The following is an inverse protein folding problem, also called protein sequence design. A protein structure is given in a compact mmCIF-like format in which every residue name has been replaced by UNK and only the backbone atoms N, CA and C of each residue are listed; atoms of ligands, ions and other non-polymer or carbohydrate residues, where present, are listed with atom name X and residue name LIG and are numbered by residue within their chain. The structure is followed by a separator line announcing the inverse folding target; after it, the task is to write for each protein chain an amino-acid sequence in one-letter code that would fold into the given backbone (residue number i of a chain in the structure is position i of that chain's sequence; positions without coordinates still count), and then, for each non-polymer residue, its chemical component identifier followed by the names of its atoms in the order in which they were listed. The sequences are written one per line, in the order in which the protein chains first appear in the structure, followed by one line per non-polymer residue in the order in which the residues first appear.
data_IF_282606363447
#
_entry.id   IF_282606363447
#
_cell.length_a   1.000
_cell.length_b   1.000
_cell.length_c   1.000
_cell.angle_alpha   90.00
_cell.angle_beta   90.00
_cell.angle_gamma   90.00
#
_symmetry.space_group_name_H-M   'P 1'
#
loop_
_entity.id
_entity.type
_entity.pdbx_description
1 polymer ?
#
# COMPACT_ATOMS: atom_id res chain seq x y z
N UNK A 1 56.23 57.07 -0.42
CA UNK A 1 57.11 56.31 -0.83
C UNK A 1 56.50 54.89 -1.86
N UNK A 2 56.57 55.53 -2.94
CA UNK A 2 58.32 54.21 -3.64
C UNK A 2 57.76 53.21 -3.47
N UNK A 3 57.20 52.37 -4.80
CA UNK A 3 57.53 52.42 -6.29
C UNK A 3 58.55 51.66 -7.12
N UNK A 4 57.96 50.61 -7.59
CA UNK A 4 58.48 50.39 -9.05
C UNK A 4 59.73 48.54 -8.83
N UNK A 5 59.95 47.72 -9.74
CA UNK A 5 59.30 47.50 -10.76
C UNK A 5 59.59 46.12 -11.35
N UNK A 6 59.52 45.76 -12.43
CA UNK A 6 59.65 45.29 -13.79
C UNK A 6 58.96 43.61 -13.38
N UNK A 7 58.53 43.12 -14.89
CA UNK A 7 58.81 43.74 -16.33
C UNK A 7 58.22 42.92 -17.22
N UNK A 8 57.67 42.88 -18.33
CA UNK A 8 56.54 42.22 -19.52
C UNK A 8 57.04 41.99 -20.10
N UNK A 9 56.64 41.10 -20.84
CA UNK A 9 56.71 41.11 -22.69
C UNK A 9 57.82 39.77 -23.12
N UNK A 10 56.82 38.62 -24.34
CA UNK A 10 57.57 38.71 -25.35
C UNK A 10 55.98 37.70 -26.05
N UNK A 11 55.26 37.90 -26.89
CA UNK A 11 54.76 37.37 -28.16
C UNK A 11 56.03 36.48 -28.85
N UNK A 12 55.25 35.00 -29.50
CA UNK A 12 55.86 34.37 -30.46
C UNK A 12 55.03 33.54 -31.28
N UNK A 13 54.92 33.07 -32.28
CA UNK A 13 53.93 32.80 -33.13
C UNK A 13 54.01 31.28 -33.64
N UNK A 14 53.75 30.03 -33.69
CA UNK A 14 53.25 29.31 -34.87
C UNK A 14 54.00 28.10 -35.32
N UNK A 15 53.28 26.93 -35.15
CA UNK A 15 54.12 26.25 -35.67
C UNK A 15 53.98 24.44 -35.67
N UNK A 16 53.50 24.08 -36.23
CA UNK A 16 53.46 22.56 -36.48
C UNK A 16 53.68 21.36 -35.64
N UNK A 17 52.60 20.14 -35.60
CA UNK A 17 52.32 18.77 -36.29
C UNK A 17 53.29 18.08 -35.04
N UNK A 18 52.43 16.98 -34.94
CA UNK A 18 51.54 16.14 -35.18
C UNK A 18 52.16 14.81 -34.53
N UNK A 19 51.06 14.14 -33.58
CA UNK A 19 51.40 13.05 -33.58
C UNK A 19 49.48 11.93 -33.28
N UNK A 20 49.20 11.49 -34.00
CA UNK A 20 48.15 10.82 -33.82
C UNK A 20 48.54 9.52 -33.25
N UNK A 21 47.39 9.10 -31.65
CA UNK A 21 46.88 8.09 -31.55
C UNK A 21 45.35 7.66 -31.69
N UNK A 22 44.99 7.44 -32.87
CA UNK A 22 43.72 7.00 -33.30
C UNK A 22 43.27 5.32 -32.15
N UNK A 23 42.42 6.01 -31.58
CA UNK A 23 41.60 4.43 -31.18
C UNK A 23 40.56 4.69 -30.80
N UNK A 24 39.37 5.00 -31.49
CA UNK A 24 38.33 5.28 -31.15
C UNK A 24 37.23 3.91 -30.58
N UNK A 25 37.03 4.80 -29.06
CA UNK A 25 35.59 3.96 -28.33
C UNK A 25 34.58 4.46 -28.87
N UNK A 26 34.04 4.31 -29.73
CA UNK A 26 32.19 4.18 -29.47
C UNK A 26 31.86 3.64 -29.05
N UNK A 27 31.51 4.69 -27.76
CA UNK A 27 30.45 4.39 -26.50
C UNK A 27 29.39 3.87 -27.16
N UNK A 28 28.63 2.39 -27.24
CA UNK A 28 27.48 2.13 -27.16
C UNK A 28 26.61 2.35 -26.46
N UNK A 29 25.49 3.27 -26.66
CA UNK A 29 24.54 3.46 -25.09
C UNK A 29 23.70 2.36 -25.88
N UNK A 30 23.95 1.10 -24.89
CA UNK A 30 23.34 0.22 -24.96
C UNK A 30 21.96 0.73 -24.11
N UNK A 31 20.89 0.52 -25.48
CA UNK A 31 19.64 0.90 -24.67
C UNK A 31 19.24 -0.27 -24.49
N UNK A 32 19.48 -0.94 -22.97
CA UNK A 32 18.74 -1.40 -22.30
C UNK A 32 17.15 -0.87 -22.10
N UNK A 33 16.18 -1.43 -22.90
CA UNK A 33 14.62 -1.84 -23.15
C UNK A 33 14.99 -2.37 -22.04
N UNK A 34 14.89 -2.63 -20.52
CA UNK A 34 14.22 -3.41 -19.99
C UNK A 34 12.70 -2.76 -20.61
N UNK A 35 12.20 -4.22 -21.35
CA UNK A 35 10.62 -4.19 -21.50
C UNK A 35 10.45 -5.16 -20.45
N UNK A 36 9.61 -4.82 -19.22
CA UNK A 36 9.20 -4.80 -18.26
C UNK A 36 7.65 -5.15 -18.72
N UNK A 37 7.21 -5.91 -19.15
CA UNK A 37 6.22 -6.28 -19.28
C UNK A 37 5.42 -6.06 -17.88
N UNK A 38 5.11 -4.54 -17.09
CA UNK A 38 4.38 -5.04 -15.65
C UNK A 38 3.22 -5.71 -16.11
N UNK A 39 3.00 -6.98 -15.58
CA UNK A 39 2.05 -7.73 -15.67
C UNK A 39 1.03 -6.88 -15.09
N UNK A 40 -0.19 -7.17 -15.69
CA UNK A 40 -1.66 -6.51 -15.59
C UNK A 40 -1.79 -6.17 -13.56
N UNK A 41 -1.39 -5.53 -12.82
CA UNK A 41 -1.88 -5.67 -11.66
C UNK A 41 -3.24 -5.66 -11.47
N UNK A 42 -3.53 -7.01 -10.93
CA UNK A 42 -4.85 -7.15 -10.77
C UNK A 42 -5.04 -7.03 -9.46
N UNK A 43 -6.63 -6.92 -8.76
CA UNK A 43 -6.99 -7.06 -7.11
C UNK A 43 -6.35 -8.76 -6.96
N UNK A 44 -6.17 -8.69 -5.43
CA UNK A 44 -5.16 -9.56 -5.20
C UNK A 44 -6.74 -10.38 -5.08
N UNK A 45 -7.17 -10.17 -4.41
CA UNK A 45 -8.50 -11.20 -4.03
C UNK A 45 -8.70 -11.69 -4.93
N UNK A 46 -9.16 -11.34 -6.37
CA UNK A 46 -9.48 -11.80 -7.17
C UNK A 46 -9.15 -13.33 -7.97
N UNK A 47 -8.44 -14.00 -6.83
CA UNK A 47 -7.72 -14.91 -7.26
C UNK A 47 -8.34 -16.07 -6.03
N UNK A 48 -8.83 -15.72 -5.09
CA UNK A 48 -9.47 -16.63 -4.16
C UNK A 48 -10.32 -17.51 -4.59
N UNK A 49 -11.09 -16.70 -5.23
CA UNK A 49 -12.01 -18.15 -6.09
C UNK A 49 -11.32 -19.42 -6.71
N UNK A 50 -10.10 -18.80 -7.41
CA UNK A 50 -9.69 -20.27 -8.13
C UNK A 50 -8.84 -21.18 -6.70
N UNK A 51 -8.39 -20.63 -5.56
CA UNK A 51 -8.27 -21.63 -4.62
C UNK A 51 -9.72 -22.13 -3.59
N UNK A 52 -10.80 -21.71 -3.54
CA UNK A 52 -11.85 -22.03 -2.96
C UNK A 52 -11.69 -22.34 -1.97
N UNK A 53 -11.92 -23.65 -1.01
CA UNK A 53 -11.84 -24.17 -0.08
C UNK A 53 -10.59 -24.26 0.76
N UNK A 54 -9.64 -24.00 0.12
CA UNK A 54 -8.26 -24.49 0.42
C UNK A 54 -8.06 -23.17 1.67
N UNK A 55 -7.42 -23.64 2.81
CA UNK A 55 -7.28 -23.04 3.99
C UNK A 55 -6.02 -21.81 3.48
N UNK A 56 -6.35 -20.74 4.10
CA UNK A 56 -5.44 -19.73 3.39
C UNK A 56 -4.67 -18.80 4.95
N UNK A 57 -5.50 -19.13 6.25
CA UNK A 57 -4.64 -18.32 7.41
C UNK A 57 -5.63 -19.33 7.85
N UNK A 58 -4.27 -19.93 9.32
CA UNK A 58 -4.65 -20.74 10.34
C UNK A 58 -4.42 -19.76 11.60
N UNK A 59 -5.23 -19.62 12.30
CA UNK A 59 -4.92 -18.43 13.84
C UNK A 59 -5.58 -19.10 15.37
N UNK A 60 -6.12 -18.56 15.87
CA UNK A 60 -6.37 -18.77 17.05
C UNK A 60 -7.79 -19.56 17.28
N UNK A 61 -8.35 -18.99 16.20
CA UNK A 61 -10.17 -19.22 15.87
C UNK A 61 -10.11 -20.34 14.68
N UNK A 62 -9.29 -20.84 14.41
CA UNK A 62 -9.38 -21.90 13.86
C UNK A 62 -8.90 -21.58 12.13
N UNK A 63 -9.29 -22.73 11.04
CA UNK A 63 -8.70 -22.44 9.63
C UNK A 63 -9.84 -21.26 8.72
N UNK A 64 -9.23 -20.69 8.30
CA UNK A 64 -10.02 -19.91 7.72
C UNK A 64 -9.64 -20.12 6.02
N UNK A 65 -10.22 -20.21 4.96
CA UNK A 65 -10.10 -20.60 3.21
C UNK A 65 -10.60 -19.51 2.94
N UNK A 66 -9.79 -19.36 1.95
CA UNK A 66 -9.61 -17.97 0.96
C UNK A 66 -11.37 -17.99 0.33
N UNK A 67 -12.53 -19.23 0.31
CA UNK A 67 -13.57 -18.82 -0.42
C UNK A 67 -14.23 -17.88 1.32
N UNK A 68 -13.78 -18.14 2.09
CA UNK A 68 -14.60 -17.52 3.62
C UNK A 68 -13.82 -16.02 3.33
N UNK A 69 -12.55 -15.61 3.24
CA UNK A 69 -11.91 -14.18 3.51
C UNK A 69 -12.68 -13.50 2.17
N UNK A 70 -12.98 -14.34 1.13
CA UNK A 70 -13.69 -13.32 0.02
C UNK A 70 -14.48 -12.82 0.69
N UNK A 71 -15.88 -13.77 0.80
CA UNK A 71 -17.16 -13.49 1.43
C UNK A 71 -17.05 -12.11 2.47
N UNK A 72 -16.17 -12.58 3.36
CA UNK A 72 -15.88 -11.36 4.48
C UNK A 72 -15.77 -10.53 4.46
N UNK A 73 -14.80 -10.15 3.09
CA UNK A 73 -14.36 -9.41 2.53
C UNK A 73 -15.43 -8.13 1.83
N UNK A 74 -15.93 -9.03 1.14
CA UNK A 74 -17.02 -8.35 0.10
C UNK A 74 -17.83 -8.31 0.58
N UNK A 75 -18.41 -8.49 2.03
CA UNK A 75 -19.74 -8.39 2.95
C UNK A 75 -19.39 -6.50 3.91
N UNK A 76 -17.87 -7.10 4.37
CA UNK A 76 -17.60 -6.02 5.15
C UNK A 76 -17.58 -4.30 4.18
N UNK A 77 -17.38 -4.53 2.84
CA UNK A 77 -16.57 -4.00 1.79
C UNK A 77 -18.67 -2.99 1.39
N UNK A 78 -19.36 -4.25 1.21
CA UNK A 78 -20.77 -3.59 1.42
C UNK A 78 -21.44 -2.57 2.25
N UNK A 79 -21.12 -2.93 3.62
CA UNK A 79 -21.33 -2.12 4.90
C UNK A 79 -20.18 -1.05 4.58
N UNK A 80 -19.03 -0.81 4.47
CA UNK A 80 -18.38 0.34 4.55
C UNK A 80 -19.35 1.31 2.91
N UNK A 81 -19.21 0.52 1.89
CA UNK A 81 -19.64 1.65 0.77
C UNK A 81 -21.05 2.30 1.55
N UNK A 82 -22.20 1.49 2.04
CA UNK A 82 -23.41 1.99 2.72
C UNK A 82 -23.81 2.73 3.82
N UNK A 83 -22.32 2.77 4.96
CA UNK A 83 -22.12 4.12 5.76
C UNK A 83 -21.90 4.92 4.91
N UNK A 84 -21.20 4.79 4.03
CA UNK A 84 -19.97 6.13 3.72
C UNK A 84 -21.21 6.39 2.55
N UNK A 85 -22.48 6.09 2.59
CA UNK A 85 -23.35 6.53 1.57
C UNK A 85 -23.23 6.43 -0.30
N UNK A 86 -22.21 5.36 -0.28
CA UNK A 86 -21.77 5.43 -1.55
C UNK A 86 -22.40 5.05 -2.72
N UNK A 87 -22.87 5.86 -3.32
CA UNK A 87 -23.79 4.93 -4.32
C UNK A 87 -22.95 4.44 -5.48
N UNK A 88 -22.07 4.75 -5.87
CA UNK A 88 -21.08 4.46 -7.31
C UNK A 88 -20.25 2.58 -6.39
N UNK A 89 -20.15 2.83 -5.52
CA UNK A 89 -19.60 1.52 -5.14
C UNK A 89 -18.10 1.17 -5.04
N UNK A 90 -17.69 2.93 -5.31
CA UNK A 90 -15.91 3.04 -5.48
C UNK A 90 -16.06 4.34 -4.43
N UNK A 91 -15.41 4.38 -3.59
CA UNK A 91 -14.86 5.26 -2.51
C UNK A 91 -13.73 6.57 -3.32
N UNK A 92 -13.29 5.80 -4.49
CA UNK A 92 -12.31 7.21 -4.67
C UNK A 92 -10.93 7.19 -3.80
N UNK A 93 -10.40 6.47 -3.20
CA UNK A 93 -9.18 6.71 -2.60
C UNK A 93 -9.69 6.78 -0.81
N UNK A 94 -10.69 7.03 -0.41
CA UNK A 94 -11.36 7.26 1.20
C UNK A 94 -10.19 6.42 2.05
N UNK A 95 -9.59 6.79 2.61
CA UNK A 95 -9.28 6.11 3.92
C UNK A 95 -10.01 5.58 4.79
N UNK A 96 -9.73 4.13 5.34
CA UNK A 96 -10.35 3.46 5.78
C UNK A 96 -9.52 2.89 7.21
N UNK A 97 -10.01 3.66 8.16
CA UNK A 97 -8.63 2.88 9.21
C UNK A 97 -9.75 1.97 9.93
N UNK A 98 -8.46 0.83 10.19
CA UNK A 98 -9.30 -0.45 11.30
C UNK A 98 -8.01 -0.81 11.99
N UNK A 99 -8.39 -1.20 13.36
CA UNK A 99 -7.85 -1.87 14.78
C UNK A 99 -8.09 -3.65 14.42
N UNK A 100 -7.72 -3.99 14.45
CA UNK A 100 -8.11 -5.39 14.59
C UNK A 100 -6.82 -6.62 15.05
N UNK A 101 -7.08 -7.54 15.71
CA UNK A 101 -6.45 -8.76 16.45
C UNK A 101 -5.20 -9.44 14.91
N UNK A 102 -4.00 -9.97 15.49
CA UNK A 102 -3.00 -10.40 14.44
C UNK A 102 -3.85 -11.85 14.19
N UNK A 103 -5.03 -11.95 13.51
CA UNK A 103 -5.55 -12.98 12.90
C UNK A 103 -6.20 -12.92 11.32
N UNK A 104 -7.25 -13.60 11.12
CA UNK A 104 -8.45 -13.48 9.50
C UNK A 104 -8.64 -11.97 9.05
N UNK A 105 -9.17 -11.26 10.54
CA UNK A 105 -9.70 -10.00 10.63
C UNK A 105 -8.81 -9.21 9.69
N UNK A 106 -7.78 -9.20 10.25
CA UNK A 106 -6.70 -8.55 9.52
C UNK A 106 -6.85 -8.42 8.03
N UNK A 107 -6.94 -9.05 7.07
CA UNK A 107 -6.70 -9.83 6.14
C UNK A 107 -8.68 -9.04 5.69
N UNK A 108 -9.98 -9.92 6.60
CA UNK A 108 -11.05 -9.15 6.01
C UNK A 108 -10.91 -7.63 5.93
N UNK A 109 -10.43 -7.32 7.15
CA UNK A 109 -10.20 -5.30 6.91
C UNK A 109 -9.71 -4.95 5.78
N UNK A 110 -8.57 -5.30 5.27
CA UNK A 110 -7.87 -4.89 4.50
C UNK A 110 -8.49 -5.32 2.78
N UNK A 111 -8.70 -6.31 2.75
CA UNK A 111 -9.72 -6.67 1.68
C UNK A 111 -10.65 -5.75 1.38
N UNK A 112 -11.61 -5.84 2.41
CA UNK A 112 -12.93 -5.03 2.39
C UNK A 112 -12.56 -3.36 2.35
N UNK A 113 -11.54 -3.07 2.51
CA UNK A 113 -11.31 -1.57 2.05
C UNK A 113 -10.89 -1.30 1.11
N UNK A 114 -10.17 -2.61 0.30
CA UNK A 114 -9.95 -2.15 -0.95
C UNK A 114 -10.85 -2.57 -2.19
N UNK A 115 -11.91 -3.65 -1.74
CA UNK A 115 -12.87 -3.92 -2.39
C UNK A 115 -14.35 -2.50 -3.03
N UNK A 116 -14.09 -2.15 -1.76
CA UNK A 116 -14.83 -0.86 -2.13
C UNK A 116 -13.90 0.96 -2.43
N UNK A 117 -12.71 0.47 -3.23
CA UNK A 117 -12.20 0.98 -3.90
C UNK A 117 -11.61 2.69 -2.65
N UNK A 118 -11.49 2.28 -1.76
CA UNK A 118 -11.10 2.61 -0.28
C UNK A 118 -9.33 1.74 -0.25
N UNK A 119 -8.57 3.31 1.00
CA UNK A 119 -7.45 2.76 1.06
C UNK A 119 -7.17 2.36 2.37
N UNK A 120 -6.52 1.23 2.82
CA UNK A 120 -6.32 0.71 4.01
C UNK A 120 -5.71 1.48 5.15
N UNK A 121 -5.96 1.71 5.92
CA UNK A 121 -5.09 2.63 6.94
C UNK A 121 -4.99 1.59 8.29
N UNK A 122 -3.90 0.71 8.31
CA UNK A 122 -3.81 -0.38 9.53
C UNK A 122 -3.18 0.75 10.95
N UNK A 123 -4.24 0.57 11.59
CA UNK A 123 -3.85 1.03 13.26
C UNK A 123 -2.85 0.05 14.15
N UNK A 124 -1.91 0.24 15.03
CA UNK A 124 -1.31 -0.37 15.96
C UNK A 124 -1.66 -0.56 17.16
N UNK A 125 -2.60 -2.02 17.31
CA UNK A 125 -3.04 -2.18 18.66
C UNK A 125 -2.08 -1.65 19.70
N UNK A 126 -0.51 -1.64 20.18
CA UNK A 126 -0.17 -0.83 21.54
C UNK A 126 0.32 0.68 21.40
N UNK A 127 -0.22 1.04 20.21
CA UNK A 127 -0.49 2.87 20.45
C UNK A 127 -1.40 2.72 21.29
N UNK A 128 -1.24 4.45 22.05
CA UNK A 128 -2.17 4.73 23.28
C UNK A 128 -3.23 5.63 22.57
N UNK A 129 -4.28 6.04 22.90
CA UNK A 129 -5.35 6.42 22.62
C UNK A 129 -5.07 7.79 21.72
N UNK A 130 -3.93 8.76 22.31
CA UNK A 130 -3.73 9.53 21.49
C UNK A 130 -2.77 9.74 20.30
N UNK A 131 -2.18 8.33 20.29
CA UNK A 131 -1.31 8.05 18.82
C UNK A 131 -2.30 7.44 17.55
N UNK A 132 -3.20 6.71 18.25
CA UNK A 132 -4.41 6.61 17.23
C UNK A 132 -5.18 7.66 16.70
N UNK A 133 -5.19 8.84 17.49
CA UNK A 133 -6.39 9.62 17.40
C UNK A 133 -5.44 10.46 16.57
N UNK A 134 -4.23 10.37 16.82
CA UNK A 134 -3.34 11.66 15.80
C UNK A 134 -3.40 10.49 14.16
N UNK A 135 -2.80 9.39 14.18
CA UNK A 135 -3.10 8.89 12.65
C UNK A 135 -4.59 8.98 12.11
N UNK A 136 -5.60 8.72 12.54
CA UNK A 136 -7.16 8.64 12.36
C UNK A 136 -7.38 10.14 11.54
N UNK A 137 -6.49 10.61 12.26
CA UNK A 137 -6.69 12.38 11.97
C UNK A 137 -6.02 12.95 10.43
N UNK A 138 -4.61 12.78 10.96
CA UNK A 138 -3.53 13.05 9.76
C UNK A 138 -3.56 11.96 8.34
N UNK A 139 -4.51 11.16 8.76
CA UNK A 139 -4.69 10.45 7.43
C UNK A 139 -6.15 10.82 7.09
N UNK A 140 -6.88 11.58 7.44
CA UNK A 140 -8.33 11.83 7.07
C UNK A 140 -9.06 10.71 6.88
N UNK A 141 -9.14 9.79 7.97
CA UNK A 141 -10.05 8.78 7.69
C UNK A 141 -11.19 9.09 7.91
N UNK A 142 -12.20 8.08 6.74
CA UNK A 142 -13.96 8.08 6.52
C UNK A 142 -14.74 7.81 7.18
N UNK A 143 -14.15 6.46 7.79
CA UNK A 143 -14.40 5.33 8.71
C UNK A 143 -13.59 4.64 9.52
N UNK A 144 -14.03 4.11 10.34
CA UNK A 144 -13.39 3.14 11.74
C UNK A 144 -13.75 1.89 11.54
N UNK A 145 -13.01 0.97 11.47
CA UNK A 145 -13.72 -0.34 11.15
C UNK A 145 -12.36 -0.98 12.72
N UNK A 146 -13.54 -1.05 13.93
CA UNK A 146 -12.96 -2.27 15.04
C UNK A 146 -13.17 -3.87 14.93
N UNK A 147 -12.37 -4.33 14.54
CA UNK A 147 -11.99 -5.78 15.27
C UNK A 147 -11.48 -6.59 16.50
N UNK A 148 -12.75 -7.39 16.82
CA UNK A 148 -12.08 -7.10 18.35
C UNK A 148 -10.50 -8.21 18.80
N UNK A 149 -10.41 -7.35 20.11
CA UNK A 149 -11.19 -7.02 21.44
C UNK A 149 -11.13 -5.29 21.15
N UNK A 150 -11.01 -4.43 20.41
CA UNK A 150 -10.46 -3.21 19.73
C UNK A 150 -11.52 -2.61 19.66
N UNK A 151 -12.87 -2.72 19.98
CA UNK A 151 -14.16 -1.90 20.19
C UNK A 151 -14.33 -0.85 20.96
N UNK A 152 -13.85 -1.12 22.35
CA UNK A 152 -13.51 -0.56 23.10
C UNK A 152 -12.99 0.73 23.05
N UNK A 153 -11.55 0.67 21.49
CA UNK A 153 -11.06 1.49 22.30
C UNK A 153 -10.92 2.35 20.99
N UNK A 154 -11.89 1.95 19.55
CA UNK A 154 -11.77 3.17 18.35
C UNK A 154 -13.38 3.77 18.54
N UNK A 155 -14.47 3.18 19.34
CA UNK A 155 -15.86 3.69 19.42
C UNK A 155 -15.80 4.82 20.37
N UNK A 156 -14.94 5.07 21.05
CA UNK A 156 -14.66 6.44 21.77
C UNK A 156 -13.98 7.66 21.03
N UNK A 157 -12.91 6.92 19.95
CA UNK A 157 -12.48 7.62 18.97
C UNK A 157 -12.97 8.36 18.32
N UNK A 158 -14.10 7.22 17.31
CA UNK A 158 -14.74 7.97 16.11
C UNK A 158 -15.74 8.82 16.88
N UNK A 159 -16.75 8.32 17.95
CA UNK A 159 -17.09 9.35 18.52
C UNK A 159 -16.83 10.92 18.43
N UNK A 160 -15.29 11.18 19.42
CA UNK A 160 -14.68 12.01 19.37
C UNK A 160 -14.84 12.83 18.13
N UNK A 161 -14.50 11.97 17.07
CA UNK A 161 -14.15 12.46 15.82
C UNK A 161 -15.04 12.79 15.19
N UNK A 162 -16.43 12.27 15.29
CA UNK A 162 -17.40 12.38 14.42
C UNK A 162 -17.46 11.13 13.03
N UNK A 163 -16.79 10.22 13.16
CA UNK A 163 -16.85 9.36 12.20
C UNK A 163 -17.69 8.10 12.34
N UNK A 164 -18.01 7.68 11.11
CA UNK A 164 -18.86 5.98 11.58
C UNK A 164 -17.75 5.08 11.88
N UNK A 165 -18.53 4.11 12.96
CA UNK A 165 -17.59 2.95 13.27
C UNK A 165 -18.07 1.87 13.18
N UNK A 166 -17.11 0.73 12.51
CA UNK A 166 -17.95 -0.06 11.57
C UNK A 166 -17.45 -1.38 12.92
N UNK A 167 -17.98 -2.25 13.35
CA UNK A 167 -17.28 -4.02 14.61
C UNK A 167 -17.39 -4.89 13.12
N UNK A 168 -16.26 -5.56 13.16
CA UNK A 168 -15.73 -6.40 12.72
C UNK A 168 -16.15 -7.59 13.64
N UNK A 169 -17.23 -8.80 13.03
CA UNK A 169 -17.40 -9.94 13.52
C UNK A 169 -16.14 -10.78 14.00
N UNK A 170 -16.72 -11.52 15.54
CA UNK A 170 -15.37 -12.87 16.30
C UNK A 170 -15.40 -13.61 15.19
N UNK A 171 -16.35 -14.12 14.35
CA UNK A 171 -16.54 -15.17 13.72
C UNK A 171 -16.81 -14.80 12.42
N UNK A 172 -15.22 -15.04 11.37
CA UNK A 172 -16.05 -15.33 10.27
C UNK A 172 -17.02 -16.07 8.95
N UNK A 173 -17.40 -17.06 10.28
CA UNK A 173 -18.61 -17.52 9.63
C UNK A 173 -20.21 -16.85 9.58
N UNK A 174 -20.05 -15.76 10.53
CA UNK A 174 -21.65 -15.07 10.75
C UNK A 174 -21.69 -13.97 9.68
N UNK A 175 -20.98 -13.25 9.27
CA UNK A 175 -21.19 -12.41 7.91
C UNK A 175 -22.17 -13.25 7.16
N UNK A 176 -22.72 -13.42 7.13
CA UNK A 176 -24.27 -14.03 5.96
C UNK A 176 -24.78 -12.84 5.31
N UNK A 177 -24.67 -11.64 5.00
CA UNK A 177 -25.42 -10.84 4.35
C UNK A 177 -25.08 -11.04 2.98
N UNK A 178 -26.30 -10.39 1.82
CA UNK A 178 -26.46 -10.65 0.42
C UNK A 178 -25.52 -10.24 0.01
N UNK A 179 -25.52 -10.56 -0.89
CA UNK A 179 -24.21 -10.55 -1.68
C UNK A 179 -24.17 -8.15 -2.32
N UNK A 180 -23.82 -7.67 -1.64
CA UNK A 180 -23.72 -6.59 -2.46
C UNK A 180 -22.96 -6.43 -3.47
N UNK A 181 -23.69 -5.46 -3.91
CA UNK A 181 -23.78 -5.29 -5.41
C UNK A 181 -22.22 -4.04 -5.56
N UNK A 182 -20.90 -4.88 -5.86
CA UNK A 182 -19.82 -4.02 -6.07
C UNK A 182 -19.47 -4.40 -7.50
N UNK A 183 -19.31 -3.22 -8.15
CA UNK A 183 -18.86 -2.96 -9.70
C UNK A 183 -17.49 -4.31 -9.97
N UNK A 184 -18.01 -5.00 -11.39
CA UNK A 184 -16.97 -6.18 -11.55
C UNK A 184 -15.75 -5.91 -11.30
N UNK A 185 -15.00 -6.60 -11.01
CA UNK A 185 -13.54 -6.79 -10.70
C UNK A 185 -12.44 -6.30 -12.43
N UNK A 186 -13.03 -6.89 -13.16
CA UNK A 186 -12.37 -6.68 -14.70
C UNK A 186 -12.54 -5.21 -14.85
N UNK A 187 -13.60 -4.38 -14.39
CA UNK A 187 -13.41 -2.84 -14.62
C UNK A 187 -12.97 -1.94 -14.54
N UNK A 188 -11.74 -1.90 -13.89
CA UNK A 188 -10.71 -1.26 -12.77
C UNK A 188 -9.90 -1.12 -13.72
N UNK A 189 -9.59 -0.50 -15.02
CA UNK A 189 -8.66 0.27 -15.30
C UNK A 189 -7.20 0.63 -14.63
N UNK A 190 -7.32 1.44 -13.64
CA UNK A 190 -6.58 1.84 -13.29
C UNK A 190 -5.77 1.35 -12.11
N UNK A 191 -6.48 0.19 -11.23
CA UNK A 191 -6.13 -0.59 -10.08
C UNK A 191 -4.36 -0.81 -9.84
N UNK A 192 -3.71 -0.82 -10.39
CA UNK A 192 -2.01 -0.67 -10.17
C UNK A 192 -1.59 0.57 -9.72
N UNK A 193 -2.23 2.34 -9.74
CA UNK A 193 -1.79 3.22 -9.93
C UNK A 193 -2.79 3.98 -8.61
N UNK A 194 -3.80 3.07 -8.49
CA UNK A 194 -5.05 3.60 -6.87
C UNK A 194 -4.19 3.12 -5.56
N UNK A 195 -3.92 4.26 -4.64
CA UNK A 195 -3.40 4.03 -3.51
C UNK A 195 -4.37 2.87 -3.03
N UNK A 196 -3.71 2.34 -2.14
CA UNK A 196 -3.89 0.63 -1.48
C UNK A 196 -3.92 0.80 -0.13
N UNK A 197 -2.91 1.24 1.05
CA UNK A 197 -2.11 1.51 1.98
C UNK A 197 -1.42 2.72 2.57
N UNK A 198 -1.73 2.96 3.36
CA UNK A 198 -0.86 4.19 4.54
C UNK A 198 -1.05 3.79 5.21
N UNK A 199 0.68 3.61 5.33
CA UNK A 199 1.26 2.84 6.93
C UNK A 199 2.09 4.01 7.83
N UNK A 200 2.00 4.58 8.90
CA UNK A 200 2.71 5.15 9.61
C UNK A 200 3.97 4.29 10.34
N UNK A 201 4.83 5.06 9.81
CA UNK A 201 5.97 4.83 10.68
C UNK A 201 6.45 5.71 11.88
N UNK A 202 7.49 5.63 12.70
CA UNK A 202 8.12 6.26 13.92
C UNK A 202 9.00 6.99 13.25
N UNK A 203 8.65 7.87 12.57
CA UNK A 203 10.06 9.47 11.68
C UNK A 203 10.86 9.74 12.91
N UNK A 204 11.96 9.57 12.45
CA UNK A 204 13.40 10.08 13.13
C UNK A 204 13.46 11.00 13.54
N UNK A 205 12.52 12.31 13.57
CA UNK A 205 12.60 13.47 13.53
C UNK A 205 11.18 14.23 13.85
N UNK A 206 10.34 13.80 14.76
CA UNK A 206 9.14 13.75 15.42
C UNK A 206 7.84 13.25 15.31
N UNK A 207 6.51 13.72 14.81
CA UNK A 207 5.54 13.07 14.50
C UNK A 207 5.57 11.80 13.76
N UNK A 208 4.44 10.14 13.75
CA UNK A 208 4.49 9.31 12.82
C UNK A 208 4.36 9.90 11.40
N UNK A 209 4.96 9.51 10.05
CA UNK A 209 4.56 9.98 8.89
C UNK A 209 3.71 8.98 8.10
N UNK A 210 2.76 9.43 7.56
CA UNK A 210 2.06 8.50 6.49
C UNK A 210 2.77 8.30 5.67
N UNK A 211 3.53 6.68 5.11
CA UNK A 211 3.81 6.00 3.99
C UNK A 211 3.02 5.59 2.92
N UNK A 212 2.09 6.38 2.14
CA UNK A 212 1.58 6.01 0.65
C UNK A 212 1.81 5.08 -0.32
N UNK A 213 0.85 3.79 -0.11
CA UNK A 213 1.52 2.62 -1.25
C UNK A 213 0.57 2.47 -2.29
N UNK A 214 0.87 2.58 -3.02
CA UNK A 214 -0.05 1.86 -4.83
C UNK A 214 0.10 -0.02 -4.79
N UNK A 215 -0.99 -0.21 -5.47
CA UNK A 215 -1.50 -1.86 -5.22
C UNK A 215 -0.04 -2.08 -6.11
N UNK A 216 0.40 -1.36 -7.39
CA UNK A 216 1.54 -1.72 -8.01
C UNK A 216 3.32 -1.91 -6.91
N UNK A 217 2.97 -0.90 -6.14
CA UNK A 217 4.11 -0.94 -5.44
C UNK A 217 4.13 -1.88 -4.74
N UNK A 218 3.06 -2.36 -3.60
CA UNK A 218 2.91 -3.43 -2.46
C UNK A 218 3.24 -5.04 -3.35
N UNK A 219 2.23 -5.38 -4.89
CA UNK A 219 2.80 -6.02 -5.41
C UNK A 219 4.48 -6.28 -6.42
N UNK A 220 4.81 -5.27 -6.14
CA UNK A 220 6.51 -5.42 -6.85
C UNK A 220 7.19 -5.87 -4.65
N UNK A 221 6.44 -5.09 -4.16
CA UNK A 221 7.12 -5.73 -3.10
C UNK A 221 7.32 -7.24 -2.28
N UNK A 222 5.96 -7.56 -2.65
CA UNK A 222 5.83 -8.53 -2.22
C UNK A 222 6.56 -9.98 -3.35
N UNK A 223 6.62 -9.77 -4.60
CA UNK A 223 6.78 -10.38 -5.69
C UNK A 223 8.94 -10.35 -5.58
N UNK A 224 9.13 -9.14 -5.08
CA UNK A 224 10.92 -9.05 -4.58
C UNK A 224 11.02 -10.02 -3.53
N UNK A 225 10.26 -10.30 -2.38
CA UNK A 225 10.32 -10.55 -1.32
C UNK A 225 10.35 -12.20 -1.47
N UNK A 226 8.87 -13.10 -2.48
CA UNK A 226 9.07 -14.02 -3.08
C UNK A 226 9.94 -14.61 -3.79
N UNK A 227 10.40 -13.69 -4.70
CA UNK A 227 11.60 -13.98 -6.26
C UNK A 227 12.83 -14.48 -5.13
N UNK A 228 13.29 -13.46 -4.53
CA UNK A 228 14.71 -13.70 -3.94
C UNK A 228 14.78 -14.62 -2.41
N UNK A 229 13.89 -14.65 -1.70
CA UNK A 229 13.48 -15.45 0.06
C UNK A 229 13.43 -16.67 -0.49
N UNK A 230 12.36 -17.55 -1.50
CA UNK A 230 11.70 -18.46 -1.99
C UNK A 230 13.54 -19.59 -2.67
N UNK A 231 14.37 -18.88 -3.53
CA UNK A 231 15.36 -19.01 -3.85
C UNK A 231 15.95 -19.75 -3.50
N UNK A 232 16.06 -19.10 -1.78
CA UNK A 232 17.19 -19.63 -0.86
C UNK A 232 16.70 -20.59 -0.08
N UNK A 233 15.34 -20.91 0.22
CA UNK A 233 14.47 -21.83 1.14
C UNK A 233 14.12 -23.23 0.64
N UNK A 234 14.31 -23.92 -0.89
CA UNK A 234 14.48 -25.01 -0.83
C UNK A 234 15.93 -25.85 -0.20
N UNK A 235 15.38 -27.22 0.14
CA UNK A 235 16.42 -28.08 0.26
C UNK A 235 16.96 -28.66 -0.55
#
# INVERSE_FOLDING_TARGET
MLSLNTGSFWSCKGGRRALKWLLGNVVQKANLKTSSSVGKVAPVFSRASAYGDNVAITDHSGSHTYSSLYKNSKSLAGLITEALACQSGDLQGKHISFLCANDASYTVAQWASWMCGGVAVPLYRKHPPNELEYVISDSQSSLLVAGQPFTDTLEPLAQKLGLPCLQLPTSLDTLQLEEAQMPPEESVSDWAERPAMLIYTSGTTGRPKGALHTHSSLQAMVNRCLSTTWKYCRP
#
